data_IF_182115830990
#
_entry.id   IF_182115830990
#
_cell.length_a   1.000
_cell.length_b   1.000
_cell.length_c   1.000
_cell.angle_alpha   90.00
_cell.angle_beta   90.00
_cell.angle_gamma   90.00
#
_symmetry.space_group_name_H-M   'P 1'
#
loop_
_entity.id
_entity.type
_entity.pdbx_description
1 polymer ?
#
# COMPACT_ATOMS: atom_id res chain seq x y z
N UNK A 1 9.55 16.98 23.16
CA UNK A 1 8.01 16.81 22.24
C UNK A 1 7.07 17.30 22.36
N UNK A 2 6.62 17.92 21.53
CA UNK A 2 5.55 18.89 21.34
C UNK A 2 4.22 18.47 21.11
N UNK A 3 3.97 17.73 22.57
CA UNK A 3 2.94 16.86 22.81
C UNK A 3 1.01 17.18 22.25
N UNK A 4 0.99 18.59 21.70
CA UNK A 4 0.25 19.55 21.24
C UNK A 4 -0.35 18.96 19.93
N UNK A 5 0.88 18.61 19.04
CA UNK A 5 0.72 18.40 17.87
C UNK A 5 0.09 16.80 17.66
N UNK A 6 0.81 15.81 18.56
CA UNK A 6 0.56 14.71 18.55
C UNK A 6 -1.02 14.34 19.18
N UNK A 7 -1.47 15.14 20.28
CA UNK A 7 -2.40 14.80 21.01
C UNK A 7 -3.76 15.45 20.09
N UNK A 8 -4.07 16.75 19.13
CA UNK A 8 -4.64 16.89 17.72
C UNK A 8 -4.77 15.54 16.89
N UNK A 9 -3.94 15.13 16.60
CA UNK A 9 -3.53 14.25 15.67
C UNK A 9 -4.29 12.74 15.63
N UNK A 10 -3.89 12.47 16.74
CA UNK A 10 -4.25 11.35 17.66
C UNK A 10 -5.98 11.45 17.46
N UNK A 11 -6.67 12.31 18.07
CA UNK A 11 -8.24 12.83 18.25
C UNK A 11 -8.62 12.44 16.63
N UNK A 12 -8.05 13.14 16.54
CA UNK A 12 -8.16 13.70 14.78
C UNK A 12 -8.53 12.25 13.66
N UNK A 13 -7.51 11.69 13.82
CA UNK A 13 -7.23 9.80 13.38
C UNK A 13 -8.38 8.99 13.68
N UNK A 14 -8.67 8.87 15.32
CA UNK A 14 -9.86 8.10 15.79
C UNK A 14 -10.93 8.65 14.51
N UNK A 15 -11.65 9.69 15.03
CA UNK A 15 -12.77 10.26 14.47
C UNK A 15 -12.68 9.96 12.71
N UNK A 16 -11.46 10.31 11.82
CA UNK A 16 -11.10 9.81 10.38
C UNK A 16 -11.43 8.11 10.59
N UNK A 17 -10.96 8.11 11.40
CA UNK A 17 -10.57 5.84 11.19
C UNK A 17 -12.32 5.55 10.89
N UNK A 18 -13.14 5.97 11.94
CA UNK A 18 -14.20 5.61 12.06
C UNK A 18 -15.31 6.28 10.65
N UNK A 19 -15.00 7.22 10.03
CA UNK A 19 -15.36 7.44 8.62
C UNK A 19 -14.54 6.43 7.34
N UNK A 20 -13.48 5.90 7.56
CA UNK A 20 -13.45 4.66 6.32
C UNK A 20 -14.43 3.77 5.63
N UNK A 21 -14.74 4.27 4.77
CA UNK A 21 -15.53 3.64 4.16
C UNK A 21 -16.12 1.82 3.87
N UNK A 22 -16.91 1.46 4.82
CA UNK A 22 -17.09 -0.02 4.88
C UNK A 22 -17.22 -0.85 3.63
N UNK A 23 -16.99 -2.00 3.38
CA UNK A 23 -16.66 -3.13 2.29
C UNK A 23 -18.18 -3.22 1.74
N UNK A 24 -19.26 -2.91 2.81
CA UNK A 24 -20.42 -3.25 2.15
C UNK A 24 -21.09 -2.16 1.92
N UNK A 25 -20.40 -0.71 2.06
CA UNK A 25 -20.56 0.46 1.12
C UNK A 25 -19.90 0.40 0.04
N UNK A 26 -19.06 0.04 0.13
CA UNK A 26 -18.21 -0.70 -1.49
C UNK A 26 -18.77 -1.45 -2.23
N UNK A 27 -19.50 -2.80 -1.75
CA UNK A 27 -20.04 -3.84 -3.01
C UNK A 27 -21.57 -2.79 -3.10
N UNK A 28 -21.91 -1.93 -2.70
CA UNK A 28 -23.30 -1.27 -3.16
C UNK A 28 -22.94 -0.68 -4.61
N UNK A 29 -21.69 -0.16 -4.69
CA UNK A 29 -21.44 0.56 -6.12
C UNK A 29 -20.96 -0.41 -7.09
N UNK A 30 -20.57 -1.78 -6.96
CA UNK A 30 -20.87 -2.32 -8.10
C UNK A 30 -21.74 -2.38 -8.93
N UNK A 31 -22.71 -2.86 -8.48
CA UNK A 31 -24.24 -1.90 -9.18
C UNK A 31 -24.49 -0.77 -10.26
N UNK A 32 -23.65 0.24 -9.99
CA UNK A 32 -23.72 1.52 -10.53
C UNK A 32 -23.13 1.49 -11.89
N UNK A 33 -23.22 2.59 -12.69
CA UNK A 33 -22.48 2.91 -13.85
C UNK A 33 -21.25 3.92 -12.86
N UNK A 34 -20.06 3.92 -14.39
CA UNK A 34 -18.81 4.67 -13.63
C UNK A 34 -19.33 6.11 -13.36
N UNK A 35 -19.81 6.79 -13.97
CA UNK A 35 -20.38 8.29 -13.58
C UNK A 35 -21.61 8.37 -12.44
N UNK A 36 -22.19 7.24 -11.92
CA UNK A 36 -22.69 7.16 -10.41
C UNK A 36 -21.79 6.80 -9.27
N UNK A 37 -20.74 6.05 -9.72
CA UNK A 37 -19.80 5.54 -8.69
C UNK A 37 -19.02 6.48 -8.63
N UNK A 38 -18.60 7.46 -9.32
CA UNK A 38 -17.54 8.78 -9.23
C UNK A 38 -18.45 9.60 -8.43
N UNK A 39 -20.33 10.12 -9.10
CA UNK A 39 -20.83 10.92 -8.15
C UNK A 39 -20.74 10.56 -6.98
N UNK A 40 -21.14 9.19 -6.56
CA UNK A 40 -21.04 9.01 -5.44
C UNK A 40 -20.09 9.21 -4.35
N UNK A 41 -18.79 8.95 -4.84
CA UNK A 41 -17.51 9.20 -4.22
C UNK A 41 -17.05 10.91 -4.20
N UNK A 42 -17.89 11.96 -4.87
CA UNK A 42 -17.92 13.23 -4.94
C UNK A 42 -18.46 13.20 -3.56
N UNK A 43 -19.64 13.11 -3.69
CA UNK A 43 -20.28 13.30 -2.47
C UNK A 43 -20.00 12.93 -1.24
N UNK A 44 -19.40 11.43 -0.43
CA UNK A 44 -18.68 10.74 0.13
C UNK A 44 -17.69 12.05 0.91
N UNK A 45 -16.94 12.41 -0.43
CA UNK A 45 -15.71 13.24 0.45
C UNK A 45 -15.68 14.37 -0.11
N UNK A 46 -16.68 15.15 -0.13
CA UNK A 46 -17.30 16.50 0.06
C UNK A 46 -16.65 17.18 -0.83
N UNK A 47 -16.69 16.85 -2.14
CA UNK A 47 -16.38 17.33 -3.26
C UNK A 47 -16.75 18.28 -3.97
N UNK A 48 -16.07 19.13 -4.88
CA UNK A 48 -17.21 20.00 -5.79
C UNK A 48 -17.00 18.95 -7.18
N UNK A 49 -17.71 19.67 -8.01
CA UNK A 49 -18.33 19.04 -9.63
C UNK A 49 -17.20 18.76 -10.68
N UNK A 50 -15.93 19.86 -9.91
CA UNK A 50 -14.53 20.29 -10.91
C UNK A 50 -13.56 18.40 -10.79
N UNK A 51 -14.05 18.10 -9.60
CA UNK A 51 -13.71 16.73 -9.77
C UNK A 51 -14.28 15.06 -10.19
N UNK A 52 -13.75 15.25 -11.89
CA UNK A 52 -14.62 14.25 -12.96
C UNK A 52 -13.98 12.98 -12.75
N UNK A 53 -13.19 12.75 -12.54
CA UNK A 53 -12.51 10.97 -12.45
C UNK A 53 -12.40 10.35 -11.48
N UNK A 54 -12.05 9.42 -11.03
CA UNK A 54 -11.74 8.65 -10.08
C UNK A 54 -10.52 8.67 -9.52
N UNK A 55 -9.41 9.09 -10.36
CA UNK A 55 -8.10 9.37 -10.01
C UNK A 55 -8.23 10.72 -9.24
N UNK A 56 -8.71 11.85 -9.87
CA UNK A 56 -8.89 13.03 -9.31
C UNK A 56 -9.55 13.18 -7.99
N UNK A 57 -10.62 12.53 -7.78
CA UNK A 57 -10.68 12.56 -6.47
C UNK A 57 -10.72 12.01 -5.09
N UNK A 58 -9.33 10.53 -5.70
CA UNK A 58 -9.23 9.71 -4.57
C UNK A 58 -7.51 10.60 -4.18
N UNK A 59 -6.91 11.48 -5.30
CA UNK A 59 -5.81 12.20 -5.07
C UNK A 59 -5.93 13.23 -3.95
N UNK A 60 -7.22 14.35 -4.20
CA UNK A 60 -7.41 15.43 -3.62
C UNK A 60 -7.66 14.38 -2.30
N UNK A 61 -8.33 13.97 -1.75
CA UNK A 61 -8.72 13.40 -0.02
C UNK A 61 -7.21 12.77 0.20
N UNK A 62 -6.80 11.83 -0.52
CA UNK A 62 -5.15 11.40 -0.28
C UNK A 62 -4.01 12.94 0.45
N UNK A 63 -4.35 13.76 -0.62
CA UNK A 63 -3.48 15.11 -0.40
C UNK A 63 -3.74 16.01 0.61
N UNK A 64 -5.21 16.26 0.60
CA UNK A 64 -6.17 16.33 2.17
C UNK A 64 -5.60 15.98 3.56
N UNK A 65 -5.08 14.51 3.63
CA UNK A 65 -4.70 13.46 4.30
C UNK A 65 -3.57 14.17 4.80
N UNK A 66 -3.06 13.98 3.66
CA UNK A 66 -1.22 14.12 3.88
C UNK A 66 -0.90 15.96 4.32
N UNK A 67 -1.59 16.57 4.13
CA UNK A 67 -1.24 17.47 4.29
C UNK A 67 -1.83 18.00 6.09
N UNK A 68 -2.90 17.48 6.17
CA UNK A 68 -3.21 17.36 7.43
C UNK A 68 -2.27 16.99 8.60
N UNK A 69 -1.85 15.23 8.18
CA UNK A 69 -0.44 15.33 8.69
C UNK A 69 1.17 15.92 8.60
N UNK A 70 1.15 16.39 7.51
CA UNK A 70 2.81 17.24 7.64
C UNK A 70 2.17 18.83 8.29
N UNK A 71 1.03 19.51 8.51
CA UNK A 71 0.90 20.76 9.01
C UNK A 71 0.58 20.52 10.41
N UNK A 72 0.11 19.32 11.38
CA UNK A 72 -0.25 19.18 12.61
C UNK A 72 0.95 18.64 13.07
N UNK A 73 1.94 17.53 12.46
CA UNK A 73 2.70 16.43 13.05
C UNK A 73 3.99 17.08 13.75
N UNK A 74 3.99 17.18 14.87
CA UNK A 74 5.68 17.97 15.60
C UNK A 74 6.67 17.12 14.77
N UNK A 75 7.19 16.56 14.38
CA UNK A 75 8.06 16.44 13.17
C UNK A 75 7.78 15.82 11.65
N UNK A 76 8.64 15.23 11.03
CA UNK A 76 7.99 15.15 9.44
C UNK A 76 7.86 13.69 9.28
N UNK A 77 8.32 12.41 9.84
CA UNK A 77 8.66 11.35 9.53
C UNK A 77 7.98 10.53 9.25
N UNK A 78 6.31 10.90 9.78
CA UNK A 78 4.77 10.22 9.12
C UNK A 78 4.05 10.56 8.02
N UNK A 79 4.96 12.31 7.45
CA UNK A 79 4.68 12.88 6.14
C UNK A 79 5.74 12.16 5.17
N UNK A 80 7.02 11.97 5.76
CA UNK A 80 8.10 11.68 4.61
C UNK A 80 8.36 10.30 4.64
N UNK A 81 7.45 9.27 5.22
CA UNK A 81 7.35 7.71 5.16
C UNK A 81 5.79 7.91 4.19
N UNK A 82 4.86 8.43 3.93
CA UNK A 82 3.60 8.67 3.02
C UNK A 82 4.03 9.37 2.03
N UNK A 83 4.89 10.16 2.08
CA UNK A 83 5.41 10.93 0.84
C UNK A 83 6.15 10.14 -0.08
N UNK A 84 6.77 8.99 0.75
CA UNK A 84 7.87 8.36 -0.25
C UNK A 84 6.79 7.04 -0.56
N UNK A 85 6.20 6.60 0.41
CA UNK A 85 5.25 5.19 -0.19
C UNK A 85 3.92 5.62 -1.69
N UNK A 86 3.84 6.93 -1.10
CA UNK A 86 3.00 7.64 -2.27
C UNK A 86 3.72 7.81 -3.82
N UNK A 87 5.60 8.09 -3.46
CA UNK A 87 5.41 7.93 -4.81
C UNK A 87 6.38 6.50 -5.56
N UNK A 88 6.43 5.91 -4.44
CA UNK A 88 6.84 4.21 -5.01
C UNK A 88 5.34 3.88 -5.74
N UNK A 89 4.22 4.12 -5.15
CA UNK A 89 2.93 3.49 -5.41
C UNK A 89 2.61 4.08 -6.57
N UNK A 90 3.31 5.02 -6.89
CA UNK A 90 3.06 6.07 -8.27
C UNK A 90 4.01 5.52 -9.64
N UNK A 91 5.26 5.31 -8.98
CA UNK A 91 5.41 4.63 -10.35
C UNK A 91 5.36 3.43 -10.69
N UNK A 92 5.27 2.68 -9.86
CA UNK A 92 4.31 0.88 -9.99
C UNK A 92 3.32 1.32 -11.00
N UNK A 93 2.36 2.22 -10.23
CA UNK A 93 1.31 2.41 -11.28
C UNK A 93 1.42 2.92 -12.72
N UNK A 94 2.35 3.87 -13.27
CA UNK A 94 2.71 4.21 -14.63
C UNK A 94 3.32 3.31 -15.14
N UNK A 95 4.38 2.29 -14.55
CA UNK A 95 4.78 1.02 -15.33
C UNK A 95 3.68 -0.17 -15.65
N UNK A 96 3.28 -0.12 -14.85
CA UNK A 96 1.78 -1.15 -14.38
C UNK A 96 0.48 -1.15 -15.15
N UNK A 97 0.13 -0.02 -14.87
CA UNK A 97 -1.32 -0.03 -15.11
C UNK A 97 -2.19 -0.43 -13.90
N UNK A 98 -1.40 -1.50 -13.62
CA UNK A 98 -2.40 -2.62 -12.68
C UNK A 98 -2.49 -1.76 -11.01
N UNK A 99 -1.68 -0.76 -10.67
CA UNK A 99 -1.42 -0.33 -9.29
C UNK A 99 -2.28 1.26 -8.93
N UNK A 100 -2.48 1.41 -8.02
CA UNK A 100 -3.06 2.60 -8.11
C UNK A 100 -2.30 4.26 -8.15
N UNK A 101 -2.53 5.10 -8.35
CA UNK A 101 -1.66 6.24 -9.00
C UNK A 101 -2.00 7.20 -8.33
N UNK A 102 -1.44 8.25 -6.99
CA UNK A 102 -1.26 8.99 -5.91
C UNK A 102 -0.63 9.87 -6.03
N UNK A 103 -0.84 11.47 -5.74
CA UNK A 103 0.14 12.13 -5.61
C UNK A 103 0.23 13.31 -4.83
N UNK A 104 1.41 13.80 -4.83
CA UNK A 104 1.64 14.80 -3.72
C UNK A 104 1.84 16.05 -4.42
N UNK A 105 1.98 17.23 -3.66
CA UNK A 105 2.34 18.58 -3.57
C UNK A 105 3.01 18.95 -4.75
N UNK A 106 4.20 18.14 -5.06
CA UNK A 106 5.83 17.77 -5.33
C UNK A 106 5.22 16.62 -6.34
N UNK A 107 4.47 15.70 -6.56
CA UNK A 107 4.80 14.57 -7.11
C UNK A 107 3.65 14.85 -7.87
N UNK A 108 3.29 14.74 -9.36
CA UNK A 108 2.94 14.24 -10.04
C UNK A 108 2.89 13.38 -10.73
N UNK A 109 1.73 12.18 -11.04
CA UNK A 109 1.87 11.35 -12.19
C UNK A 109 2.17 11.48 -13.52
N UNK A 110 2.17 12.75 -14.19
CA UNK A 110 2.50 13.23 -15.50
C UNK A 110 3.96 13.45 -15.43
N UNK A 111 4.51 13.91 -14.75
CA UNK A 111 6.00 14.22 -14.75
C UNK A 111 6.67 12.84 -14.02
N UNK A 112 6.69 11.85 -13.33
CA UNK A 112 7.44 10.87 -13.47
C UNK A 112 7.07 9.97 -14.60
N UNK A 113 6.21 9.88 -15.35
CA UNK A 113 5.45 9.45 -16.41
C UNK A 113 6.55 10.23 -17.44
N UNK A 114 6.70 11.46 -17.65
CA UNK A 114 7.43 12.24 -18.70
C UNK A 114 9.17 11.48 -17.93
N UNK A 115 9.50 11.87 -16.88
CA UNK A 115 10.56 11.39 -17.09
C UNK A 115 11.27 9.84 -16.99
N UNK A 116 10.60 9.07 -16.85
CA UNK A 116 10.60 7.95 -17.37
C UNK A 116 10.24 7.10 -18.75
N UNK A 117 9.74 7.95 -19.31
CA UNK A 117 9.36 7.35 -20.68
C UNK A 117 10.02 8.74 -21.62
N UNK A 118 11.02 9.82 -21.45
CA UNK A 118 11.24 11.12 -22.31
C UNK A 118 12.67 11.58 -21.77
N UNK A 119 12.99 11.23 -20.44
CA UNK A 119 13.79 11.54 -19.26
C UNK A 119 13.88 13.84 -18.92
N UNK A 120 12.70 13.99 -19.20
CA UNK A 120 12.22 14.71 -18.95
C UNK A 120 11.33 15.43 -17.83
N UNK A 121 11.38 16.23 -16.46
CA UNK A 121 10.31 16.66 -16.00
C UNK A 121 10.43 17.12 -14.86
N UNK A 122 9.96 17.84 -13.96
CA UNK A 122 10.29 18.88 -12.97
C UNK A 122 9.86 18.11 -11.79
N UNK A 123 10.80 16.77 -11.41
CA UNK A 123 11.04 15.97 -10.01
C UNK A 123 12.24 16.43 -9.08
N UNK A 124 11.60 16.21 -8.04
CA UNK A 124 12.97 16.27 -7.18
C UNK A 124 14.04 15.36 -7.44
N UNK A 125 15.66 16.26 -7.23
CA UNK A 125 17.03 15.73 -7.84
C UNK A 125 16.98 14.15 -7.58
N UNK A 126 16.83 13.84 -5.91
CA UNK A 126 17.07 12.33 -5.56
C UNK A 126 15.89 11.29 -6.19
N UNK A 127 14.70 11.89 -6.40
CA UNK A 127 13.72 11.04 -7.46
C UNK A 127 13.74 10.96 -8.56
N UNK A 128 14.86 12.03 -9.21
CA UNK A 128 15.74 11.73 -10.55
C UNK A 128 16.21 10.58 -10.80
N UNK A 129 17.43 10.77 -9.90
CA UNK A 129 18.06 9.56 -9.10
C UNK A 129 17.90 8.34 -9.47
N UNK A 130 16.91 7.81 -8.56
CA UNK A 130 15.73 6.84 -8.70
C UNK A 130 15.41 6.29 -9.77
N UNK A 131 14.89 7.02 -10.78
CA UNK A 131 14.39 7.20 -11.56
C UNK A 131 15.41 6.51 -13.17
N UNK A 132 16.13 7.20 -13.23
CA UNK A 132 17.31 7.10 -13.87
C UNK A 132 18.24 5.50 -13.57
N UNK A 133 18.18 5.25 -12.04
CA UNK A 133 18.79 3.86 -12.30
C UNK A 133 17.85 2.77 -12.64
N UNK A 134 16.23 2.74 -12.16
CA UNK A 134 14.78 2.15 -12.65
C UNK A 134 15.19 1.97 -14.14
N UNK A 135 15.36 2.68 -15.02
CA UNK A 135 15.25 2.44 -16.64
C UNK A 135 16.64 1.19 -17.08
N UNK A 136 17.14 0.80 -16.43
CA UNK A 136 18.24 -0.03 -16.42
C UNK A 136 17.11 -1.85 -16.49
N UNK A 137 16.19 -1.47 -15.66
CA UNK A 137 15.60 -3.21 -14.92
C UNK A 137 13.85 -2.44 -15.91
N UNK A 138 13.69 -1.53 -16.72
CA UNK A 138 12.14 -1.68 -16.96
C UNK A 138 11.70 -2.63 -17.97
N UNK A 139 12.44 -3.07 -18.55
CA UNK A 139 12.67 -4.04 -19.36
C UNK A 139 11.95 -5.52 -18.88
N UNK A 140 12.23 -5.75 -18.15
CA UNK A 140 12.37 -6.72 -16.50
C UNK A 140 11.15 -6.32 -15.45
N UNK A 141 10.00 -6.72 -15.24
CA UNK A 141 8.52 -6.64 -14.89
C UNK A 141 9.23 -7.17 -13.24
N UNK A 142 9.93 -8.39 -13.09
CA UNK A 142 10.51 -8.88 -11.60
C UNK A 142 11.49 -7.91 -11.26
N UNK A 143 12.92 -7.54 -12.19
CA UNK A 143 13.77 -6.95 -11.18
C UNK A 143 13.13 -5.52 -11.51
N UNK A 144 12.37 -5.03 -12.35
CA UNK A 144 11.89 -3.78 -11.68
C UNK A 144 11.25 -3.89 -10.56
N UNK A 145 10.32 -4.40 -10.15
CA UNK A 145 9.63 -4.78 -9.06
C UNK A 145 10.31 -4.96 -7.97
N UNK A 146 11.48 -5.28 -8.15
CA UNK A 146 12.43 -5.91 -6.95
C UNK A 146 13.25 -4.12 -6.51
N UNK A 147 13.89 -3.90 -7.46
CA UNK A 147 14.09 -2.69 -7.42
C UNK A 147 13.40 -1.77 -6.57
N UNK A 148 12.39 -1.72 -7.02
CA UNK A 148 11.53 -0.45 -6.49
C UNK A 148 11.23 -0.66 -5.04
N UNK A 149 10.87 -2.35 -4.74
CA UNK A 149 10.64 -2.77 -3.32
C UNK A 149 11.68 -2.07 -2.73
N UNK A 150 12.83 -2.55 -2.84
CA UNK A 150 14.25 -2.45 -1.87
C UNK A 150 14.41 -0.93 -1.80
N UNK A 151 14.06 0.25 -2.69
CA UNK A 151 14.27 1.24 -2.63
C UNK A 151 13.21 2.00 -1.90
N UNK A 152 12.02 1.58 -2.15
CA UNK A 152 10.99 1.89 -0.80
C UNK A 152 11.31 1.43 0.46
N UNK A 153 11.74 0.44 0.79
CA UNK A 153 11.42 0.03 2.00
C UNK A 153 13.56 0.82 2.75
N UNK A 154 14.54 0.64 1.67
CA UNK A 154 15.28 1.77 2.41
C UNK A 154 14.97 3.16 2.92
N UNK A 155 13.85 3.74 1.94
CA UNK A 155 13.93 5.25 2.45
C UNK A 155 12.55 5.04 3.44
N UNK A 156 12.05 4.12 3.77
CA UNK A 156 10.53 4.13 4.78
C UNK A 156 11.36 3.48 6.29
N UNK A 157 12.74 2.88 5.81
CA UNK A 157 12.99 2.74 6.96
C UNK A 157 13.53 4.12 8.15
N UNK A 158 14.14 4.84 7.26
CA UNK A 158 14.82 6.17 7.69
C UNK A 158 13.82 6.79 8.23
N UNK A 159 12.95 6.57 8.16
CA UNK A 159 11.43 7.74 9.00
C UNK A 159 10.87 6.65 10.15
N UNK A 160 11.08 5.44 9.50
CA UNK A 160 10.65 4.21 10.58
C UNK A 160 11.12 3.90 11.84
N UNK A 161 12.59 4.18 11.85
CA UNK A 161 13.04 4.45 13.06
C UNK A 161 13.16 5.05 14.06
N UNK A 162 12.55 6.21 13.41
CA UNK A 162 12.10 7.21 14.78
C UNK A 162 10.96 6.84 15.89
N UNK A 163 10.43 5.67 15.21
CA UNK A 163 9.24 5.19 16.35
C UNK A 163 9.18 3.32 16.21
N UNK A 164 8.88 2.76 17.03
CA UNK A 164 9.14 1.02 17.27
C UNK A 164 8.03 0.70 16.98
N UNK A 165 6.52 1.38 16.97
CA UNK A 165 5.22 0.62 16.33
C UNK A 165 5.54 0.89 14.70
N UNK A 166 6.08 2.21 14.16
CA UNK A 166 6.72 1.89 12.47
C UNK A 166 7.68 1.18 12.14
N UNK A 167 8.77 0.93 13.07
CA UNK A 167 10.41 0.04 12.51
C UNK A 167 9.12 -1.27 12.49
N UNK A 168 8.60 -1.39 13.56
CA UNK A 168 7.97 -2.90 13.83
C UNK A 168 6.68 -3.06 12.47
N UNK A 169 5.65 -2.15 11.91
CA UNK A 169 5.02 -2.38 11.37
C UNK A 169 6.09 -2.65 9.62
N UNK A 170 7.04 -1.93 9.41
CA UNK A 170 8.17 -2.25 8.48
C UNK A 170 8.90 -3.27 8.46
N UNK A 171 9.28 -4.24 9.63
CA UNK A 171 9.92 -5.32 9.66
C UNK A 171 9.04 -6.45 9.22
N UNK A 172 7.69 -6.09 9.95
CA UNK A 172 6.37 -7.21 9.46
C UNK A 172 5.82 -7.59 7.88
N UNK A 173 6.18 -5.80 7.31
CA UNK A 173 5.63 -5.53 6.10
C UNK A 173 6.91 -6.45 4.95
N UNK A 174 8.51 -6.35 5.18
CA UNK A 174 9.24 -6.90 4.61
C UNK A 174 8.83 -8.04 5.19
N UNK A 175 8.96 -8.80 5.71
CA UNK A 175 8.66 -10.11 5.97
C UNK A 175 7.27 -10.93 5.12
N UNK A 176 6.60 -10.44 5.29
CA UNK A 176 5.27 -10.64 4.87
C UNK A 176 5.72 -10.52 3.26
N UNK A 177 6.14 -9.21 2.57
CA UNK A 177 6.51 -9.47 1.29
C UNK A 177 7.83 -10.36 1.24
N UNK A 178 8.63 -10.44 1.55
CA UNK A 178 9.50 -11.91 1.58
C UNK A 178 8.89 -13.27 1.25
N UNK A 179 7.61 -13.66 2.08
CA UNK A 179 6.82 -14.72 2.62
C UNK A 179 6.41 -14.99 0.79
N UNK A 180 5.19 -13.31 0.57
CA UNK A 180 4.37 -13.73 -0.53
C UNK A 180 5.19 -14.32 -1.45
N UNK A 181 6.47 -13.28 -1.69
CA UNK A 181 7.23 -13.69 -2.82
C UNK A 181 7.57 -14.96 -3.10
N UNK A 182 8.45 -15.60 -1.82
CA UNK A 182 8.78 -17.12 -1.93
C UNK A 182 7.33 -18.13 -1.92
N UNK A 183 6.33 -18.12 -1.63
CA UNK A 183 5.17 -18.88 -1.90
C UNK A 183 5.07 -18.45 -3.37
N UNK A 184 5.06 -17.42 -4.41
CA UNK A 184 5.09 -17.19 -6.12
C UNK A 184 6.12 -17.86 -6.13
N UNK A 185 7.25 -17.91 -5.66
CA UNK A 185 8.79 -18.61 -6.50
C UNK A 185 8.22 -20.02 -6.27
N UNK A 186 7.84 -20.45 -5.04
CA UNK A 186 7.58 -21.84 -5.13
C UNK A 186 6.69 -22.30 -6.06
N UNK A 187 5.67 -21.87 -5.99
CA UNK A 187 4.26 -21.80 -6.52
C UNK A 187 4.69 -22.09 -8.06
N UNK A 188 4.98 -21.15 -8.45
CA UNK A 188 5.40 -21.22 -9.88
C UNK A 188 6.86 -21.77 -10.63
N UNK A 189 7.15 -22.08 -9.73
CA UNK A 189 8.82 -23.04 -9.81
C UNK A 189 9.83 -21.75 -10.43
N UNK A 190 9.96 -20.07 -10.47
CA UNK A 190 10.47 -19.45 -10.70
C UNK A 190 12.41 -19.74 -10.57
N UNK A 191 12.76 -19.39 -11.31
CA UNK A 191 14.59 -19.73 -11.28
C UNK A 191 15.05 -19.21 -10.11
N UNK A 192 14.93 -18.19 -9.68
CA UNK A 192 14.89 -17.14 -8.43
C UNK A 192 14.04 -16.50 -7.44
N UNK A 193 14.57 -16.68 -6.39
CA UNK A 193 13.45 -15.84 -4.97
C UNK A 193 14.15 -14.76 -5.08
N UNK A 194 13.72 -13.60 -5.00
CA UNK A 194 14.32 -12.35 -3.94
C UNK A 194 14.37 -12.17 -3.19
N UNK A 195 15.05 -11.69 -2.09
CA UNK A 195 15.19 -11.28 -0.52
C UNK A 195 15.38 -9.79 -0.64
N UNK A 196 14.54 -9.10 0.36
CA UNK A 196 14.26 -8.08 0.75
C UNK A 196 14.62 -7.99 2.28
N UNK A 197 15.85 -7.13 2.59
CA UNK A 197 16.47 -6.56 3.95
C UNK A 197 15.10 -5.95 4.47
N UNK A 198 15.73 -6.01 6.04
CA UNK A 198 15.16 -5.40 7.08
C UNK A 198 14.00 -5.97 7.60
N UNK A 199 13.60 -7.19 7.39
CA UNK A 199 12.93 -7.93 8.03
C UNK A 199 13.38 -8.63 9.07
N UNK A 200 12.61 -9.41 9.91
CA UNK A 200 12.99 -10.40 11.07
C UNK A 200 13.40 -11.70 10.94
N UNK A 201 13.28 -11.99 9.23
CA UNK A 201 13.32 -13.51 8.83
C UNK A 201 14.46 -13.56 7.92
N UNK A 202 15.20 -13.80 8.43
CA UNK A 202 16.54 -14.00 7.32
C UNK A 202 16.46 -14.76 6.30
N UNK A 203 17.90 -14.55 5.22
CA UNK A 203 17.62 -15.63 4.41
C UNK A 203 17.61 -16.64 4.01
N UNK A 204 18.75 -17.20 5.82
CA UNK A 204 18.82 -18.90 5.76
C UNK A 204 17.85 -19.37 5.88
N UNK A 205 16.84 -18.74 6.62
CA UNK A 205 15.04 -19.49 6.72
C UNK A 205 14.78 -19.93 5.23
N UNK A 206 15.11 -18.65 4.46
CA UNK A 206 14.10 -19.13 3.04
C UNK A 206 15.05 -20.10 1.82
N UNK A 207 16.23 -20.01 2.49
CA UNK A 207 17.26 -21.38 2.09
C UNK A 207 17.09 -23.00 2.58
N UNK A 208 16.44 -22.78 4.04
CA UNK A 208 16.30 -24.16 4.25
C UNK A 208 15.22 -24.21 3.39
N UNK A 209 14.21 -23.89 3.46
CA UNK A 209 13.10 -24.19 2.77
C UNK A 209 12.74 -24.55 1.06
N UNK A 210 14.14 -24.38 0.56
CA UNK A 210 13.83 -24.35 -0.82
C UNK A 210 13.71 -25.83 -1.48
N UNK A 211 14.60 -26.74 -0.77
CA UNK A 211 13.91 -28.03 -0.93
C UNK A 211 12.82 -29.08 -0.32
N UNK A 212 12.05 -28.09 0.29
CA UNK A 212 10.77 -28.49 0.96
C UNK A 212 10.02 -27.95 0.34
N UNK A 213 8.49 -29.07 0.42
CA UNK A 213 7.26 -28.60 0.10
C UNK A 213 6.85 -27.31 0.08
N UNK A 214 5.51 -26.92 -0.58
CA UNK A 214 4.93 -25.38 -0.35
C UNK A 214 4.38 -25.24 0.64
N UNK A 215 3.31 -26.17 0.97
CA UNK A 215 3.12 -26.39 2.14
C UNK A 215 3.66 -26.10 3.70
N UNK A 216 4.78 -26.98 3.37
CA UNK A 216 5.60 -26.80 4.73
C UNK A 216 5.87 -25.27 5.04
N UNK A 217 6.16 -24.53 3.80
CA UNK A 217 6.63 -23.06 3.76
C UNK A 217 5.21 -22.35 4.21
N UNK A 218 4.21 -22.62 3.61
CA UNK A 218 2.97 -22.17 4.37
C UNK A 218 2.69 -22.75 5.97
N UNK A 219 2.96 -23.45 6.38
CA UNK A 219 2.98 -23.84 7.80
C UNK A 219 3.49 -23.09 8.96
N UNK A 220 4.89 -22.76 8.24
CA UNK A 220 6.06 -22.37 9.20
C UNK A 220 5.57 -20.44 8.68
N UNK A 221 5.07 -20.13 8.28
CA UNK A 221 4.57 -19.11 7.64
C UNK A 221 3.32 -18.22 8.53
N UNK A 222 2.62 -19.70 8.89
CA UNK A 222 1.30 -19.10 9.68
C UNK A 222 1.30 -19.46 10.75
N UNK A 223 2.61 -20.13 11.20
CA UNK A 223 3.14 -19.91 12.49
C UNK A 223 3.98 -19.07 13.09
N UNK A 224 4.82 -18.56 12.13
CA UNK A 224 5.37 -17.17 12.55
C UNK A 224 4.46 -15.76 12.29
N UNK A 225 3.69 -15.65 11.29
CA UNK A 225 2.51 -14.76 11.68
C UNK A 225 0.87 -15.32 11.84
N UNK A 226 0.54 -15.38 12.67
CA UNK A 226 -0.54 -15.94 13.06
C UNK A 226 -1.68 -14.91 11.94
N UNK A 227 -2.53 -15.80 11.66
CA UNK A 227 -4.11 -15.15 10.77
C UNK A 227 -3.20 -15.10 9.27
N UNK A 228 -1.97 -15.41 9.09
CA UNK A 228 -1.71 -15.11 7.69
C UNK A 228 -2.23 -16.55 6.59
N UNK A 229 -2.99 -16.77 6.88
CA UNK A 229 -3.86 -17.70 5.93
C UNK A 229 -4.12 -17.61 4.40
N UNK A 230 -3.33 -18.86 4.31
CA UNK A 230 -3.21 -18.61 2.75
C UNK A 230 -3.95 -19.74 1.60
N UNK A 231 -4.74 -19.37 0.76
CA UNK A 231 -5.60 -20.05 0.06
C UNK A 231 -5.05 -21.56 -0.50
N UNK A 232 -5.87 -22.68 -0.17
CA UNK A 232 -5.13 -23.94 -0.67
C UNK A 232 -4.99 -24.02 -1.89
N UNK A 233 -6.25 -23.37 -3.07
CA UNK A 233 -5.71 -23.21 -4.58
C UNK A 233 -4.60 -22.46 -5.01
N UNK A 234 -4.19 -23.20 -5.59
CA UNK A 234 -3.03 -22.48 -6.70
C UNK A 234 -3.41 -21.15 -6.96
N UNK A 235 -4.67 -21.01 -7.72
CA UNK A 235 -5.19 -19.51 -8.27
C UNK A 235 -5.73 -18.95 -7.75
N UNK A 236 -6.34 -19.09 -6.51
CA UNK A 236 -7.03 -18.83 -5.19
C UNK A 236 -5.68 -17.82 -4.65
N UNK A 237 -4.62 -18.83 -3.93
CA UNK A 237 -3.74 -18.27 -3.54
C UNK A 237 -2.66 -17.57 -4.14
N UNK A 238 -2.59 -17.53 -5.29
CA UNK A 238 -1.57 -16.59 -5.85
C UNK A 238 -2.24 -14.99 -6.66
N UNK A 239 -3.80 -15.06 -6.15
CA UNK A 239 -4.60 -13.84 -6.49
C UNK A 239 -4.72 -13.10 -5.27
N UNK A 240 -4.78 -13.76 -4.12
CA UNK A 240 -5.16 -13.24 -2.57
C UNK A 240 -3.58 -13.10 -1.79
N UNK A 241 -3.12 -13.36 -2.24
CA UNK A 241 -1.35 -13.05 -1.50
C UNK A 241 -1.50 -11.86 -1.03
N UNK A 242 -1.77 -10.89 -2.23
CA UNK A 242 -1.35 -9.64 -1.69
C UNK A 242 -2.52 -8.60 -0.96
N UNK A 243 -3.78 -9.32 -1.15
CA UNK A 243 -4.88 -9.20 -0.21
C UNK A 243 -4.48 -9.77 1.47
N UNK A 244 -4.45 -10.24 1.60
CA UNK A 244 -3.72 -11.16 2.95
C UNK A 244 -2.36 -10.29 3.71
N UNK A 245 -1.64 -10.21 2.74
CA UNK A 245 -0.77 -9.59 3.36
C UNK A 245 -1.36 -8.08 4.21
N UNK A 246 -2.13 -7.48 3.33
CA UNK A 246 -2.60 -5.85 3.55
C UNK A 246 -3.59 -6.31 4.74
N UNK A 247 -4.09 -7.39 5.02
CA UNK A 247 -5.13 -7.43 6.06
C UNK A 247 -4.51 -8.15 7.50
N UNK A 248 -3.58 -8.81 6.74
CA UNK A 248 -2.27 -9.05 8.09
C UNK A 248 -1.79 -7.97 8.89
N UNK A 249 -1.29 -7.07 8.30
CA UNK A 249 -1.33 -5.84 8.28
C UNK A 249 -1.85 -4.76 9.22
N UNK A 250 -3.21 -4.40 8.49
CA UNK A 250 -4.21 -4.29 9.50
C UNK A 250 -4.18 -4.68 10.69
N UNK A 251 -3.82 -5.59 11.16
CA UNK A 251 -3.87 -6.64 12.32
C UNK A 251 -3.42 -6.15 13.45
N UNK A 252 -1.99 -5.62 13.01
CA UNK A 252 -0.94 -4.60 13.31
C UNK A 252 -1.42 -3.61 13.89
N UNK A 253 -1.81 -2.98 12.54
CA UNK A 253 -2.30 -1.44 12.85
C UNK A 253 -3.47 -1.23 13.72
N UNK A 254 -4.57 -2.19 14.43
CA UNK A 254 -5.15 -2.16 15.62
C UNK A 254 -4.77 -1.79 16.70
N UNK A 255 -3.51 -2.53 17.04
CA UNK A 255 -2.51 -2.12 18.00
C UNK A 255 -2.48 -0.46 18.46
N UNK A 256 -2.58 0.00 17.52
CA UNK A 256 -2.28 1.84 17.63
C UNK A 256 -3.56 2.20 18.49
N UNK A 257 -4.58 1.90 18.30
CA UNK A 257 -5.96 1.70 19.19
C UNK A 257 -5.51 1.47 21.00
N UNK A 258 -4.90 0.75 20.95
CA UNK A 258 -4.27 0.67 22.47
C UNK A 258 -3.33 1.83 23.00
N UNK A 259 -2.81 2.47 22.50
CA UNK A 259 -2.07 3.90 22.71
C UNK A 259 -2.95 5.03 22.54
N UNK A 260 -2.86 5.77 23.67
CA UNK A 260 -3.42 6.91 23.98
C UNK A 260 -3.17 8.31 22.98
N UNK A 261 -2.18 8.60 22.92
CA UNK A 261 -1.57 9.65 22.34
C UNK A 261 -0.09 9.33 21.31
N UNK A 262 0.13 9.92 20.12
CA UNK A 262 1.48 9.29 19.41
C UNK A 262 1.41 9.27 17.99
N UNK A 263 2.30 8.83 17.38
CA UNK A 263 2.51 9.15 16.08
C UNK A 263 1.38 7.69 15.50
N UNK A 264 1.81 6.35 16.07
CA UNK A 264 1.32 5.54 16.24
C UNK A 264 -0.62 5.46 15.03
N UNK A 265 -1.48 6.09 15.73
CA UNK A 265 -3.21 6.35 15.23
C UNK A 265 -2.90 6.99 14.16
N UNK A 266 -2.24 8.16 13.92
CA UNK A 266 -2.12 8.75 12.45
C UNK A 266 -1.49 8.15 11.64
N UNK A 267 -0.48 7.09 12.01
CA UNK A 267 0.24 6.14 11.02
C UNK A 267 -1.03 5.30 10.65
N UNK A 268 -1.50 4.33 11.76
CA UNK A 268 -2.40 3.82 11.44
C UNK A 268 -3.64 3.78 10.35
N UNK A 269 -4.01 5.39 11.08
CA UNK A 269 -5.31 6.00 9.82
C UNK A 269 -4.92 6.30 8.36
N UNK A 270 -3.55 6.48 8.06
CA UNK A 270 -3.23 6.65 6.94
C UNK A 270 -3.03 5.33 6.42
N UNK A 271 -2.42 4.39 7.04
CA UNK A 271 -2.46 3.53 6.20
C UNK A 271 -3.65 2.29 5.55
N UNK A 272 -4.63 2.69 6.45
CA UNK A 272 -6.17 1.98 6.21
C UNK A 272 -6.63 2.90 5.21
N UNK A 273 -6.19 4.01 4.88
CA UNK A 273 -7.05 5.05 4.11
C UNK A 273 -6.35 4.55 2.92
N UNK A 274 -4.94 4.29 3.10
CA UNK A 274 -4.30 3.33 1.78
C UNK A 274 -5.03 2.45 1.21
N UNK A 275 -5.92 1.89 2.02
CA UNK A 275 -6.07 0.39 2.21
C UNK A 275 -7.63 0.61 0.89
N UNK A 276 -8.22 1.54 1.98
CA UNK A 276 -9.70 1.87 1.06
C UNK A 276 -9.51 2.62 -0.32
N UNK A 277 -8.51 3.38 -0.87
CA UNK A 277 -8.18 3.10 -1.75
C UNK A 277 -8.11 2.07 -3.00
N UNK A 278 -7.27 0.91 -2.12
CA UNK A 278 -7.05 0.01 -3.57
C UNK A 278 -8.20 -0.84 -3.50
N UNK A 279 -9.23 -0.92 -2.40
CA UNK A 279 -10.38 -1.11 -2.47
C UNK A 279 -11.58 -0.50 -3.43
N UNK A 280 -11.34 0.61 -3.06
CA UNK A 280 -12.21 2.08 -4.17
C UNK A 280 -11.41 1.69 -5.55
N UNK A 281 -10.28 1.60 -5.88
CA UNK A 281 -10.00 0.99 -7.54
C UNK A 281 -10.57 -0.49 -7.67
N UNK A 282 -10.12 -1.31 -7.00
CA UNK A 282 -10.79 -2.74 -7.14
C UNK A 282 -12.10 -2.54 -7.51
N UNK A 283 -13.09 -1.58 -6.90
CA UNK A 283 -14.63 -1.06 -7.34
C UNK A 283 -14.70 -0.73 -9.08
N UNK A 284 -13.98 0.31 -8.68
CA UNK A 284 -13.71 1.20 -10.42
C UNK A 284 -13.06 -0.16 -11.32
N UNK A 285 -12.01 -0.69 -11.21
CA UNK A 285 -12.09 -1.31 -11.97
C UNK A 285 -13.01 -3.03 -12.27
N UNK A 286 -13.30 -2.82 -11.53
CA UNK A 286 -14.64 -3.99 -12.03
C UNK A 286 -15.63 -3.30 -12.76
N UNK A 287 -15.80 -1.97 -12.12
CA UNK A 287 -17.58 -1.38 -12.82
C UNK A 287 -16.69 -1.34 -14.71
N UNK A 288 -15.76 -0.58 -14.60
CA UNK A 288 -14.72 -0.10 -15.89
C UNK A 288 -14.89 -1.36 -16.86
N UNK A 289 -14.47 -2.60 -16.62
CA UNK A 289 -14.24 -3.48 -17.12
C UNK A 289 -15.44 -4.78 -16.65
N UNK A 290 -16.73 -4.33 -16.34
CA UNK A 290 -17.98 -4.89 -16.02
C UNK A 290 -17.66 -6.82 -16.06
N UNK A 291 -16.42 -6.71 -14.98
CA UNK A 291 -16.12 -7.78 -14.54
C UNK A 291 -17.23 -8.32 -13.21
N UNK A 292 -17.34 -9.76 -13.41
CA UNK A 292 -17.85 -10.24 -12.37
C UNK A 292 -17.97 -9.80 -11.19
N UNK A 293 -19.33 -9.75 -10.19
CA UNK A 293 -19.27 -9.09 -8.96
C UNK A 293 -18.49 -9.98 -7.71
N UNK A 294 -18.43 -11.26 -8.05
CA UNK A 294 -17.69 -12.50 -7.08
C UNK A 294 -16.58 -12.62 -7.35
N UNK A 295 -16.06 -11.93 -8.43
CA UNK A 295 -14.82 -11.71 -8.69
C UNK A 295 -14.12 -10.88 -8.06
N UNK A 296 -14.63 -9.40 -7.94
CA UNK A 296 -14.14 -8.29 -7.50
C UNK A 296 -14.34 -8.10 -6.00
N UNK A 297 -15.40 -8.77 -5.44
CA UNK A 297 -15.35 -8.80 -4.06
C UNK A 297 -14.51 -9.81 -3.28
N UNK A 298 -13.89 -10.60 -3.56
CA UNK A 298 -13.00 -11.54 -3.52
C UNK A 298 -11.94 -11.13 -3.34
N UNK A 299 -11.34 -9.74 -3.92
CA UNK A 299 -10.13 -9.04 -3.99
C UNK A 299 -10.11 -7.98 -3.29
N UNK A 300 -11.53 -7.59 -2.28
CA UNK A 300 -11.58 -6.49 -1.72
C UNK A 300 -11.03 -7.11 -0.30
N UNK A 301 -9.89 -6.04 0.13
CA UNK A 301 -9.40 -6.44 1.88
C UNK A 301 -10.35 -5.98 2.47
N UNK A 302 -10.36 -7.01 3.76
CA UNK A 302 -10.91 -6.91 4.92
C UNK A 302 -10.64 -5.01 5.90
N UNK A 303 -11.06 -4.26 5.52
CA UNK A 303 -10.67 -3.09 6.34
C UNK A 303 -11.29 -2.96 7.99
N UNK A 304 -12.33 -3.48 8.01
CA UNK A 304 -13.31 -2.74 9.43
C UNK A 304 -13.44 -4.31 9.79
N UNK A 305 -13.63 -4.05 11.32
CA UNK A 305 -13.34 -4.77 12.15
C UNK A 305 -11.96 -5.32 12.56
#
# INVERSE_FOLDING_TARGET
MNLKGWNYLSGKSVVLMSKILKIEVMKNFLSNTLDEFVSNLRRIYEMGEEYKDFNEIINYDWRKNLNLIKTKSPGDFIFSYFHTSTLFLSIRGVLSEKELTLTTADISVSEIRNYIYKGVGKLPEDIKLILKELKKYVQDEKKTEIFLIRKEVERELEFAERDEFLKRFLEIKVDLTNIVNFIRHKALKESDFYYIPHGTIKPSTFNSFEKSSLESFIDFSLRKYPSFQVERKMEDMLLSLGKIKDEYLRIYLKKAQGVAFGPSLPFAYMNLKLMEYKNLRTVYIGIKYNLPESMVIRRLRNING
#
